data_IF_636611480952
#
_entry.id   IF_636611480952
#
_cell.length_a   1.000
_cell.length_b   1.000
_cell.length_c   1.000
_cell.angle_alpha   90.00
_cell.angle_beta   90.00
_cell.angle_gamma   90.00
#
_symmetry.space_group_name_H-M   'P 1'
#
loop_
_entity.id
_entity.type
_entity.pdbx_description
1 polymer ?
#
# COMPACT_ATOMS: atom_id res chain seq x y z
N UNK A 1 -15.93 -79.61 -45.08
CA UNK A 1 -16.57 -79.36 -46.08
C UNK A 1 -17.08 -77.51 -45.30
N UNK A 2 -15.78 -76.96 -46.37
CA UNK A 2 -15.92 -75.51 -46.52
C UNK A 2 -16.38 -73.98 -45.30
N UNK A 3 -15.68 -73.55 -44.95
CA UNK A 3 -16.26 -72.27 -44.34
C UNK A 3 -15.82 -71.04 -45.51
N UNK A 4 -16.24 -70.05 -45.50
CA UNK A 4 -16.05 -68.57 -46.44
C UNK A 4 -15.53 -68.05 -45.48
N UNK A 5 -14.23 -66.92 -45.43
CA UNK A 5 -13.78 -65.97 -44.83
C UNK A 5 -14.83 -64.38 -44.83
N UNK A 6 -14.80 -63.88 -43.87
CA UNK A 6 -15.85 -62.28 -44.37
C UNK A 6 -14.12 -61.79 -43.93
N UNK A 7 -14.21 -60.49 -44.59
CA UNK A 7 -13.28 -59.20 -44.89
C UNK A 7 -13.51 -58.27 -43.99
N UNK A 8 -12.40 -57.93 -43.21
CA UNK A 8 -12.21 -56.99 -42.51
C UNK A 8 -12.63 -55.80 -43.00
N UNK A 9 -13.45 -54.90 -41.95
CA UNK A 9 -14.12 -53.63 -41.77
C UNK A 9 -12.67 -52.64 -41.41
N UNK A 10 -12.84 -51.35 -42.10
CA UNK A 10 -11.47 -50.07 -42.00
C UNK A 10 -12.00 -49.87 -40.91
N UNK A 11 -11.66 -49.66 -40.00
CA UNK A 11 -11.41 -48.10 -39.05
C UNK A 11 -10.60 -47.21 -39.43
N UNK A 12 -12.36 -46.93 -38.88
CA UNK A 12 -12.65 -45.24 -39.25
C UNK A 12 -11.59 -44.27 -37.82
N UNK A 13 -10.56 -44.00 -37.75
CA UNK A 13 -10.21 -42.97 -36.48
C UNK A 13 -10.40 -41.84 -37.03
N UNK A 14 -11.77 -41.27 -36.51
CA UNK A 14 -12.07 -39.91 -35.98
C UNK A 14 -11.28 -39.17 -35.48
N UNK A 15 -10.76 -38.51 -36.06
CA UNK A 15 -10.24 -37.44 -35.80
C UNK A 15 -11.15 -36.73 -34.65
N UNK A 16 -10.13 -36.18 -33.23
CA UNK A 16 -10.82 -34.88 -31.83
C UNK A 16 -11.17 -33.91 -32.92
N UNK A 17 -12.05 -33.59 -32.43
CA UNK A 17 -12.40 -32.35 -33.44
C UNK A 17 -11.76 -30.55 -32.35
N UNK A 18 -11.40 -30.16 -33.09
CA UNK A 18 -10.01 -29.08 -33.00
C UNK A 18 -10.95 -28.01 -32.04
N UNK A 19 -11.66 -28.08 -31.19
CA UNK A 19 -12.42 -27.30 -30.11
C UNK A 19 -11.73 -27.31 -28.70
N UNK A 20 -10.32 -28.24 -28.52
CA UNK A 20 -9.90 -28.24 -27.26
C UNK A 20 -8.62 -27.58 -27.07
N UNK A 21 -8.39 -26.25 -28.32
CA UNK A 21 -7.20 -25.77 -28.41
C UNK A 21 -7.54 -24.36 -27.90
N UNK A 22 -8.58 -23.82 -27.90
CA UNK A 22 -8.68 -22.73 -27.32
C UNK A 22 -8.63 -22.19 -25.69
N UNK A 23 -8.75 -22.77 -25.11
CA UNK A 23 -8.49 -22.53 -23.78
C UNK A 23 -7.15 -22.67 -22.66
N UNK A 24 -5.70 -22.77 -23.97
CA UNK A 24 -4.50 -22.58 -23.49
C UNK A 24 -3.97 -20.72 -23.21
N UNK A 25 -5.17 -19.85 -22.98
CA UNK A 25 -4.39 -18.67 -22.39
C UNK A 25 -5.04 -18.03 -21.08
N UNK A 26 -5.96 -18.43 -20.43
CA UNK A 26 -6.15 -17.92 -19.23
C UNK A 26 -5.00 -17.98 -18.29
N UNK A 27 -4.23 -17.52 -17.91
CA UNK A 27 -3.18 -17.30 -16.94
C UNK A 27 -3.85 -17.79 -15.84
N UNK A 28 -4.12 -18.86 -15.45
CA UNK A 28 -4.77 -19.90 -13.93
C UNK A 28 -3.72 -19.01 -12.87
N UNK A 29 -5.23 -18.54 -12.24
CA UNK A 29 -4.72 -17.40 -11.33
C UNK A 29 -4.04 -18.48 -9.66
N UNK A 30 -3.07 -18.43 -9.30
CA UNK A 30 -2.37 -19.43 -8.82
C UNK A 30 -3.27 -19.72 -7.58
N UNK A 31 -3.30 -21.43 -7.54
CA UNK A 31 -3.73 -22.07 -6.24
C UNK A 31 -3.03 -21.62 -4.74
N UNK A 32 -4.20 -21.36 -4.10
CA UNK A 32 -3.70 -20.93 -2.37
C UNK A 32 -2.88 -21.31 -2.12
N UNK A 33 -2.19 -23.18 -2.33
CA UNK A 33 -1.13 -23.61 -2.14
C UNK A 33 0.51 -22.84 -2.72
N UNK A 34 -0.18 -22.66 -3.72
CA UNK A 34 1.01 -22.02 -4.42
C UNK A 34 1.06 -20.48 -3.71
N UNK A 35 0.80 -19.58 -3.49
CA UNK A 35 0.68 -18.75 -3.27
C UNK A 35 1.27 -18.76 -1.84
N UNK A 36 0.42 -19.83 -1.44
CA UNK A 36 1.70 -20.01 0.44
C UNK A 36 2.88 -19.89 0.21
N UNK A 37 3.05 -20.81 -0.37
CA UNK A 37 4.67 -21.59 -0.81
C UNK A 37 4.97 -19.85 -0.71
N UNK A 38 5.11 -19.37 -2.22
CA UNK A 38 5.46 -17.96 -2.41
C UNK A 38 5.60 -17.13 -1.22
N UNK A 39 5.04 -16.95 0.03
CA UNK A 39 4.75 -16.13 0.97
C UNK A 39 5.45 -16.29 1.63
N UNK A 40 5.79 -17.86 2.06
CA UNK A 40 6.45 -18.54 3.05
C UNK A 40 8.51 -18.29 2.24
N UNK A 41 8.52 -18.89 1.13
CA UNK A 41 9.84 -18.21 0.84
C UNK A 41 10.19 -16.65 0.49
N UNK A 42 9.48 -15.74 0.44
CA UNK A 42 9.21 -14.15 0.62
C UNK A 42 9.87 -14.36 2.27
N UNK A 43 9.19 -14.38 2.72
CA UNK A 43 9.30 -14.79 4.73
C UNK A 43 10.65 -14.76 5.15
N UNK A 44 11.27 -15.91 4.43
CA UNK A 44 12.27 -16.30 4.45
C UNK A 44 13.46 -15.31 4.38
N UNK A 45 13.89 -14.59 3.15
CA UNK A 45 14.65 -13.56 2.28
C UNK A 45 14.09 -11.92 2.67
N UNK A 46 13.41 -12.13 3.11
CA UNK A 46 13.25 -11.00 3.54
C UNK A 46 13.60 -9.98 4.68
N UNK A 47 14.23 -10.70 5.87
CA UNK A 47 15.10 -10.25 6.84
C UNK A 47 16.32 -9.81 6.42
N UNK A 48 17.38 -10.56 5.59
CA UNK A 48 18.49 -9.81 5.54
C UNK A 48 18.48 -9.09 4.04
N UNK A 49 17.34 -8.87 3.06
CA UNK A 49 17.17 -8.24 2.36
C UNK A 49 16.64 -6.64 2.73
N UNK A 50 15.86 -6.47 3.86
CA UNK A 50 15.06 -5.33 4.50
C UNK A 50 16.60 -4.88 5.28
N UNK A 51 17.44 -5.55 5.88
CA UNK A 51 18.88 -4.66 6.72
C UNK A 51 19.88 -4.18 5.93
N UNK A 52 19.90 -4.87 4.62
CA UNK A 52 20.66 -4.31 3.34
C UNK A 52 20.36 -2.95 2.86
N UNK A 53 18.84 -3.16 2.58
CA UNK A 53 17.83 -1.77 2.13
C UNK A 53 17.87 -0.82 2.88
N UNK A 54 17.68 -1.28 4.22
CA UNK A 54 17.06 0.44 5.28
C UNK A 54 17.74 1.27 5.53
N UNK A 55 18.96 0.98 5.44
CA UNK A 55 20.37 2.08 5.03
C UNK A 55 20.14 3.33 3.82
N UNK A 56 20.09 2.47 2.58
CA UNK A 56 20.26 3.13 1.77
C UNK A 56 18.68 3.80 1.34
N UNK A 57 17.79 3.46 1.71
CA UNK A 57 16.68 3.75 1.52
C UNK A 57 16.34 5.25 2.40
N UNK A 58 16.95 5.10 3.67
CA UNK A 58 17.21 6.21 4.96
C UNK A 58 18.21 7.74 4.13
N UNK A 59 19.19 7.12 3.89
CA UNK A 59 20.24 7.86 2.98
C UNK A 59 19.13 8.91 1.71
N UNK A 60 18.47 8.04 0.96
CA UNK A 60 18.25 8.34 -0.28
C UNK A 60 17.07 9.07 0.17
N UNK A 61 16.07 9.13 1.45
CA UNK A 61 14.97 9.79 1.58
C UNK A 61 15.64 11.58 2.46
N UNK A 62 16.82 11.22 2.88
CA UNK A 62 17.51 12.03 3.07
C UNK A 62 18.34 13.71 2.48
N UNK A 63 18.31 12.86 1.10
CA UNK A 63 19.55 13.65 0.16
C UNK A 63 18.28 14.10 -0.90
N UNK A 64 16.91 13.65 -1.11
CA UNK A 64 15.73 13.85 -1.36
C UNK A 64 15.06 15.05 -0.80
N UNK A 65 15.14 15.23 0.49
CA UNK A 65 14.67 16.09 1.36
C UNK A 65 15.32 17.04 1.42
N UNK A 66 16.55 16.80 1.37
CA UNK A 66 17.39 18.23 1.63
C UNK A 66 17.32 18.50 0.11
N UNK A 67 17.34 18.02 -1.06
CA UNK A 67 17.26 18.93 -2.67
C UNK A 67 15.74 19.61 -2.44
N UNK A 68 14.46 18.98 -1.99
CA UNK A 68 13.37 19.49 -1.98
C UNK A 68 12.97 20.84 -1.51
N UNK A 69 13.70 20.77 0.07
CA UNK A 69 13.66 21.55 0.59
C UNK A 69 14.73 23.03 0.13
N UNK A 70 15.88 22.44 -0.39
CA UNK A 70 16.67 23.58 -1.11
C UNK A 70 15.93 24.06 -2.22
N UNK A 71 15.36 23.11 -3.24
CA UNK A 71 14.40 23.35 -4.31
C UNK A 71 13.36 24.64 -4.09
N UNK A 72 13.05 24.04 -2.91
CA UNK A 72 11.29 24.90 -2.86
C UNK A 72 11.77 26.52 -1.79
N UNK A 73 12.84 26.58 -1.07
CA UNK A 73 12.81 27.44 -0.30
C UNK A 73 13.93 28.73 -1.00
N UNK A 74 15.17 27.98 -1.54
CA UNK A 74 15.92 29.07 -2.53
C UNK A 74 15.37 29.43 -4.08
N UNK A 75 15.27 28.19 -5.02
CA UNK A 75 15.33 28.34 -6.32
C UNK A 75 13.29 28.60 -6.66
N UNK A 76 12.68 28.46 -6.01
CA UNK A 76 10.80 28.63 -6.14
C UNK A 76 10.81 30.21 -5.99
N UNK A 77 10.07 30.94 -6.68
CA UNK A 77 9.81 32.37 -6.23
C UNK A 77 8.35 32.64 -5.57
N UNK A 78 8.72 33.03 -4.64
CA UNK A 78 7.34 33.02 -4.15
C UNK A 78 5.90 34.19 -4.92
N UNK A 79 4.77 32.99 -4.95
CA UNK A 79 3.66 33.09 -5.67
C UNK A 79 2.64 34.60 -4.51
N UNK A 80 2.85 35.78 -4.90
CA UNK A 80 2.40 36.65 -4.48
C UNK A 80 0.76 35.99 -4.01
N UNK A 81 -0.08 35.28 -4.94
CA UNK A 81 -1.27 35.46 -4.76
C UNK A 81 -1.24 34.20 -3.71
N UNK A 82 -0.34 33.45 -3.53
CA UNK A 82 -0.32 32.00 -2.39
C UNK A 82 0.20 32.79 -0.87
N UNK A 83 0.37 33.58 -0.57
CA UNK A 83 1.26 33.76 0.44
C UNK A 83 2.47 32.78 0.97
N UNK A 84 2.03 32.69 2.64
CA UNK A 84 3.17 32.14 3.33
C UNK A 84 2.42 30.29 3.20
N UNK A 85 0.97 30.23 2.97
CA UNK A 85 0.63 28.77 2.48
C UNK A 85 1.13 28.03 1.10
N UNK A 86 1.75 28.56 0.38
CA UNK A 86 2.48 28.23 -0.77
C UNK A 86 3.49 27.07 -0.14
N UNK A 87 4.53 27.45 0.75
CA UNK A 87 5.41 26.34 1.61
C UNK A 87 5.40 25.58 2.18
N UNK A 88 3.82 25.64 2.35
CA UNK A 88 3.48 23.97 3.28
C UNK A 88 2.54 23.35 2.45
N UNK A 89 2.95 23.78 1.10
CA UNK A 89 2.48 22.91 0.32
C UNK A 89 3.83 21.87 -0.18
N UNK A 90 4.45 21.95 -0.05
CA UNK A 90 5.62 21.22 -0.60
C UNK A 90 5.23 20.00 0.83
N UNK A 91 5.08 19.91 1.61
CA UNK A 91 5.11 19.13 2.64
C UNK A 91 3.54 18.54 3.19
N UNK A 92 2.17 19.07 2.63
CA UNK A 92 1.26 19.39 2.83
C UNK A 92 0.57 18.04 1.66
N UNK A 93 0.66 18.07 0.10
CA UNK A 93 0.53 17.46 -0.97
C UNK A 93 1.09 16.27 -0.79
N UNK A 94 2.82 15.41 -0.84
CA UNK A 94 3.22 14.54 -0.39
C UNK A 94 2.78 13.63 0.45
N UNK A 95 2.82 14.51 1.77
CA UNK A 95 1.73 13.37 2.58
C UNK A 95 0.81 13.37 2.62
N UNK A 96 -0.40 14.24 2.32
CA UNK A 96 -1.64 13.27 2.06
C UNK A 96 -2.14 12.51 0.60
N UNK A 97 -0.78 12.22 -0.13
CA UNK A 97 -0.41 11.27 -1.12
C UNK A 97 0.13 9.74 -0.25
N UNK A 98 1.41 10.30 0.10
CA UNK A 98 1.81 8.92 0.69
C UNK A 98 1.00 7.94 2.25
N UNK A 99 -0.14 9.14 2.55
CA UNK A 99 -0.79 8.16 3.77
C UNK A 99 -1.73 8.03 3.26
N UNK A 100 -2.53 8.14 1.98
CA UNK A 100 -3.73 7.32 1.16
C UNK A 100 -3.26 5.94 0.56
N UNK A 101 -2.09 6.18 -0.04
CA UNK A 101 -1.29 4.74 -0.78
C UNK A 101 -0.50 3.95 0.54
N UNK A 102 -0.17 4.09 1.66
CA UNK A 102 0.10 3.35 2.66
C UNK A 102 -1.36 2.56 3.04
N UNK A 103 -2.47 3.35 3.27
CA UNK A 103 -3.87 2.77 3.50
C UNK A 103 -3.82 1.67 2.15
N UNK A 104 -4.06 2.54 1.17
CA UNK A 104 -4.43 1.14 0.27
C UNK A 104 -3.46 0.02 -0.47
N UNK A 105 -2.25 -0.05 -0.10
CA UNK A 105 -1.16 -1.02 0.37
C UNK A 105 -1.43 -1.58 1.62
N UNK A 106 -1.78 -1.40 2.55
CA UNK A 106 -2.37 -1.93 3.84
C UNK A 106 -3.52 -2.60 3.12
N UNK A 107 -4.39 -2.79 2.55
CA UNK A 107 -5.83 -3.03 2.48
C UNK A 107 -5.07 -3.76 1.62
N UNK A 108 -4.77 -3.85 0.80
CA UNK A 108 -4.08 -4.98 0.00
C UNK A 108 -3.91 -6.12 0.58
N UNK A 109 -2.62 -6.31 1.70
CA UNK A 109 -2.23 -6.80 2.79
C UNK A 109 -3.10 -7.42 3.32
N UNK A 110 -3.94 -6.70 4.33
CA UNK A 110 -5.21 -7.28 4.94
C UNK A 110 -6.15 -7.67 4.27
N UNK A 111 -6.30 -8.00 2.60
CA UNK A 111 -6.81 -8.56 1.86
C UNK A 111 -6.40 -10.13 2.08
N UNK A 112 -5.00 -9.91 1.37
CA UNK A 112 -3.72 -11.56 1.67
C UNK A 112 -3.67 -11.81 2.57
N UNK A 113 -3.89 -11.34 4.11
CA UNK A 113 -3.57 -12.09 5.37
C UNK A 113 -5.01 -12.74 5.68
N UNK A 114 -5.68 -12.13 5.23
CA UNK A 114 -7.88 -13.32 5.34
C UNK A 114 -7.80 -14.02 4.53
N UNK A 115 -7.10 -14.04 3.52
CA UNK A 115 -7.66 -14.80 2.10
C UNK A 115 -5.94 -16.14 2.27
N UNK A 116 -5.06 -16.08 2.56
CA UNK A 116 -3.98 -17.06 3.08
C UNK A 116 -4.04 -17.40 3.96
N UNK A 117 -4.43 -16.56 5.16
CA UNK A 117 -4.02 -17.11 6.86
C UNK A 117 -2.78 -17.15 7.24
N UNK A 118 -1.86 -16.34 6.27
CA UNK A 118 -0.78 -16.48 6.78
C UNK A 118 0.10 -15.22 7.57
N UNK A 119 0.86 -15.47 8.62
CA UNK A 119 1.36 -13.97 9.47
C UNK A 119 2.07 -12.87 8.58
N UNK A 120 2.76 -13.34 7.60
CA UNK A 120 3.32 -12.25 7.01
C UNK A 120 2.89 -11.12 6.64
N UNK A 121 1.56 -11.08 5.77
CA UNK A 121 0.85 -10.20 5.10
C UNK A 121 0.00 -9.26 7.10
N UNK A 122 -0.25 -9.77 7.44
CA UNK A 122 -0.88 -9.58 8.38
C UNK A 122 0.65 -8.59 9.22
N UNK A 123 1.51 -8.82 9.74
CA UNK A 123 2.55 -7.94 10.18
C UNK A 123 2.64 -6.88 9.37
N UNK A 124 3.12 -7.05 7.82
CA UNK A 124 3.57 -5.79 6.75
C UNK A 124 2.09 -4.96 7.01
N UNK A 125 1.05 -5.49 6.95
CA UNK A 125 -0.26 -4.30 6.92
C UNK A 125 0.54 -3.88 8.60
N UNK A 126 0.45 -4.66 9.47
CA UNK A 126 0.82 -3.89 10.80
C UNK A 126 2.27 -2.66 11.02
N UNK A 127 3.05 -3.43 9.88
CA UNK A 127 4.17 -2.19 10.10
C UNK A 127 3.89 -1.20 9.45
N UNK A 128 2.88 -1.08 8.08
CA UNK A 128 2.53 0.11 7.80
C UNK A 128 1.68 1.23 9.26
N UNK A 129 0.73 0.67 9.49
CA UNK A 129 0.10 1.55 9.92
C UNK A 129 0.33 2.90 11.09
N UNK A 130 1.97 2.57 11.50
CA UNK A 130 2.41 3.67 12.37
C UNK A 130 2.64 4.94 11.44
N UNK A 131 3.26 4.29 10.53
CA UNK A 131 4.00 5.42 9.39
C UNK A 131 2.97 6.06 8.67
N UNK A 132 2.04 5.28 8.56
CA UNK A 132 0.77 5.86 7.80
C UNK A 132 -0.12 6.87 8.63
N UNK A 133 -0.47 6.59 9.96
CA UNK A 133 -1.05 7.58 10.81
C UNK A 133 0.18 9.17 10.69
N UNK A 134 1.15 8.73 11.15
CA UNK A 134 2.27 9.69 10.82
C UNK A 134 2.13 10.56 9.91
N UNK A 135 2.20 10.64 8.73
CA UNK A 135 2.03 11.31 7.75
C UNK A 135 0.42 11.68 7.30
N UNK A 136 -0.90 11.10 7.85
CA UNK A 136 -1.92 11.77 8.30
C UNK A 136 -1.96 12.64 9.11
N UNK A 137 -1.26 12.49 10.11
CA UNK A 137 -1.17 13.53 11.21
C UNK A 137 -0.19 14.63 10.54
N UNK A 138 0.39 14.74 9.61
CA UNK A 138 1.00 15.78 9.01
C UNK A 138 0.75 16.37 7.84
N UNK A 139 -0.34 15.40 7.22
CA UNK A 139 -1.26 16.41 6.57
C UNK A 139 -2.63 16.84 6.97
N UNK A 140 -2.97 16.52 8.30
CA UNK A 140 -3.85 17.56 9.38
C UNK A 140 -3.31 18.55 10.30
N UNK A 141 -2.34 18.65 10.32
CA UNK A 141 -1.17 19.88 10.80
C UNK A 141 -1.26 20.99 9.86
N UNK A 142 -0.82 20.50 8.37
CA UNK A 142 -0.56 21.42 7.65
C UNK A 142 -1.86 22.06 7.29
N UNK A 143 -2.96 21.54 7.44
CA UNK A 143 -4.45 21.88 6.70
C UNK A 143 -4.83 23.02 8.11
N UNK A 144 -4.55 22.79 9.13
CA UNK A 144 -5.07 23.27 10.55
C UNK A 144 -5.61 24.94 10.41
N UNK A 145 -4.86 25.34 9.62
CA UNK A 145 -5.36 26.82 8.97
C UNK A 145 -6.23 27.51 8.12
N UNK A 146 -6.78 26.09 7.33
CA UNK A 146 -8.01 26.14 6.52
C UNK A 146 -9.11 25.45 7.25
N UNK A 147 -10.42 26.32 6.59
CA UNK A 147 -11.50 26.12 6.44
C UNK A 147 -12.11 24.93 6.88
N UNK A 148 -13.27 23.89 7.34
CA UNK A 148 -13.40 22.76 7.49
C UNK A 148 -14.17 22.50 6.40
N UNK A 149 -13.46 21.38 5.54
CA UNK A 149 -14.26 21.10 4.31
C UNK A 149 -14.36 19.28 4.28
N UNK A 150 -15.08 18.64 3.74
CA UNK A 150 -15.37 17.22 3.59
C UNK A 150 -14.24 16.79 3.57
N UNK A 151 -12.97 17.24 2.91
CA UNK A 151 -11.83 16.41 2.62
C UNK A 151 -10.75 15.76 4.04
N UNK A 152 -11.12 17.05 4.85
CA UNK A 152 -10.45 17.08 6.03
C UNK A 152 -11.28 15.98 7.10
N UNK A 153 -12.63 15.83 6.76
CA UNK A 153 -13.35 15.10 7.54
C UNK A 153 -13.08 13.59 7.43
N UNK A 154 -12.78 13.74 6.17
CA UNK A 154 -12.50 11.87 5.62
C UNK A 154 -10.64 11.60 6.07
N UNK A 155 -9.76 12.87 6.04
CA UNK A 155 -8.25 12.74 5.96
C UNK A 155 -8.57 12.49 7.92
N UNK A 156 -9.54 12.85 8.85
CA UNK A 156 -9.54 12.72 9.94
C UNK A 156 -10.18 11.13 10.35
N UNK A 157 -11.06 10.70 9.48
CA UNK A 157 -11.67 9.54 9.20
C UNK A 157 -10.55 8.77 8.64
N UNK A 158 -9.55 9.07 8.16
CA UNK A 158 -8.53 8.17 7.87
C UNK A 158 -7.75 7.94 9.36
N UNK A 159 -6.94 8.78 9.60
CA UNK A 159 -6.72 9.14 10.96
C UNK A 159 -6.93 8.23 12.18
N UNK A 160 -8.21 8.11 12.15
CA UNK A 160 -9.04 7.35 13.32
C UNK A 160 -8.57 5.44 13.29
N UNK A 161 -8.99 5.24 11.36
CA UNK A 161 -8.64 4.00 11.03
C UNK A 161 -7.40 3.72 11.68
N UNK A 162 -6.56 4.07 11.23
CA UNK A 162 -5.34 3.95 11.32
C UNK A 162 -4.81 3.92 13.01
N UNK A 163 -5.14 4.49 13.75
CA UNK A 163 -5.13 4.68 15.11
C UNK A 163 -6.17 3.22 16.12
N UNK A 164 -7.40 3.21 15.31
CA UNK A 164 -8.08 2.24 15.78
C UNK A 164 -7.33 0.88 15.17
N UNK A 165 -6.29 0.71 13.89
CA UNK A 165 -5.82 -0.30 14.10
C UNK A 165 -4.76 -0.80 14.66
N UNK A 166 -3.89 0.59 15.81
CA UNK A 166 -2.97 0.29 16.63
C UNK A 166 -3.62 -0.02 17.93
N UNK A 167 -5.03 0.49 18.19
CA UNK A 167 -5.56 0.30 19.67
C UNK A 167 -5.81 -1.09 19.28
N UNK A 168 -6.27 -1.65 18.46
CA UNK A 168 -7.09 -3.19 18.51
C UNK A 168 -5.76 -3.98 18.69
N UNK A 169 -4.62 -3.75 17.79
CA UNK A 169 -3.53 -4.53 17.66
C UNK A 169 -2.69 -5.05 19.30
N UNK A 170 -2.57 -4.01 19.65
CA UNK A 170 -2.42 -3.38 21.58
C UNK A 170 -3.06 -4.21 22.60
N UNK A 171 -4.63 -3.76 22.51
CA UNK A 171 -5.64 -4.62 22.91
C UNK A 171 -6.06 -6.14 22.89
N UNK A 172 -5.46 -6.75 21.54
CA UNK A 172 -6.29 -7.78 21.51
C UNK A 172 -4.79 -9.01 22.02
N UNK A 173 -4.52 -9.95 23.24
CA UNK A 173 -3.53 -10.50 23.36
C UNK A 173 -3.12 -11.85 22.66
N UNK A 174 -4.18 -12.49 21.28
CA UNK A 174 -4.07 -13.28 20.68
C UNK A 174 -3.61 -12.86 19.31
N UNK A 175 -2.70 -13.07 18.56
CA UNK A 175 -1.95 -12.45 17.43
C UNK A 175 -2.94 -12.97 16.51
N UNK A 176 -3.88 -14.38 16.38
CA UNK A 176 -4.65 -14.68 15.27
C UNK A 176 -5.84 -13.60 15.15
N UNK A 177 -5.83 -13.66 16.23
CA UNK A 177 -7.52 -12.56 16.54
C UNK A 177 -7.42 -11.10 16.21
N UNK A 178 -6.47 -10.82 16.87
CA UNK A 178 -5.70 -9.49 16.57
C UNK A 178 -5.59 -9.15 15.03
N UNK A 179 -4.54 -10.28 14.31
CA UNK A 179 -4.40 -10.35 12.72
C UNK A 179 -5.71 -10.06 12.15
N UNK A 180 -6.48 -11.13 12.54
CA UNK A 180 -8.19 -10.84 11.41
C UNK A 180 -8.95 -9.67 11.91
N UNK A 181 -9.04 -9.15 12.98
CA UNK A 181 -10.05 -8.07 13.05
C UNK A 181 -9.20 -6.40 12.98
N UNK A 182 -8.09 -6.52 12.96
CA UNK A 182 -7.65 -5.43 12.00
C UNK A 182 -7.62 -5.44 10.48
N UNK A 183 -7.45 -7.01 9.97
CA UNK A 183 -7.88 -7.10 8.35
C UNK A 183 -9.16 -6.53 7.95
N UNK A 184 -10.34 -7.11 9.39
CA UNK A 184 -11.85 -6.69 8.74
C UNK A 184 -11.72 -5.00 8.96
N UNK A 185 -11.07 -4.92 10.01
CA UNK A 185 -11.26 -2.96 10.03
C UNK A 185 -10.73 -2.11 8.98
N UNK A 186 -9.29 -2.72 8.42
CA UNK A 186 -8.71 -2.16 7.14
C UNK A 186 -9.64 -2.14 5.78
N UNK A 187 -10.13 -3.35 5.57
CA UNK A 187 -11.17 -3.81 4.56
C UNK A 187 -12.52 -3.10 4.42
N UNK A 188 -13.07 -2.66 5.66
CA UNK A 188 -14.03 -2.02 6.03
C UNK A 188 -13.20 -0.29 5.93
N UNK A 189 -12.49 -0.20 6.24
CA UNK A 189 -12.45 1.17 6.02
C UNK A 189 -10.97 1.80 4.54
N UNK A 190 -11.38 0.76 4.07
CA UNK A 190 -10.68 0.58 2.10
C UNK A 190 -11.96 2.01 1.82
N UNK A 191 -13.25 1.61 2.39
CA UNK A 191 -14.48 2.27 1.44
C UNK A 191 -14.09 3.64 1.72
N UNK A 192 -13.01 4.22 2.82
CA UNK A 192 -12.58 5.69 2.74
C UNK A 192 -11.98 6.29 1.57
N UNK A 193 -11.12 5.23 0.90
CA UNK A 193 -10.15 5.65 -0.21
C UNK A 193 -11.04 6.42 -1.32
N UNK A 194 -11.78 5.67 -1.71
CA UNK A 194 -12.59 6.37 -3.13
C UNK A 194 -13.25 7.85 -2.08
N UNK A 195 -13.92 8.12 -0.79
CA UNK A 195 -14.41 9.15 -0.56
C UNK A 195 -13.48 10.44 -0.68
N UNK A 196 -12.56 9.76 0.20
CA UNK A 196 -11.13 10.88 0.14
C UNK A 196 -10.90 11.64 -0.84
N UNK A 197 -10.68 10.80 -2.49
CA UNK A 197 -10.34 10.58 -3.73
C UNK A 197 -10.95 11.79 -4.23
N UNK A 198 -12.79 11.09 -4.29
CA UNK A 198 -13.56 11.85 -4.91
C UNK A 198 -13.90 13.39 -4.06
N UNK A 199 -13.71 13.24 -2.91
CA UNK A 199 -14.54 14.11 -2.11
C UNK A 199 -14.14 15.86 -2.37
N UNK A 200 -13.22 16.48 -3.06
CA UNK A 200 -12.58 17.86 -3.46
C UNK A 200 -13.50 17.55 -4.57
N UNK A 201 -14.13 16.95 -5.39
CA UNK A 201 -14.87 16.91 -6.88
C UNK A 201 -16.46 16.87 -6.15
N UNK A 202 -16.78 16.02 -5.50
CA UNK A 202 -18.49 16.00 -4.80
C UNK A 202 -18.69 17.22 -4.38
N UNK A 203 -17.60 17.98 -3.73
CA UNK A 203 -18.47 19.34 -2.84
C UNK A 203 -17.43 20.60 -3.16
N UNK A 204 -17.12 20.41 -4.54
CA UNK A 204 -16.49 21.50 -4.89
C UNK A 204 -15.72 22.13 -4.20
N UNK A 205 -14.52 21.30 -3.39
CA UNK A 205 -13.75 22.09 -2.25
C UNK A 205 -12.38 22.91 -2.67
N UNK A 206 -11.94 24.01 -2.40
CA UNK A 206 -10.84 24.76 -2.58
C UNK A 206 -9.59 24.43 -3.23
N UNK A 207 -9.84 22.24 -3.27
CA UNK A 207 -8.61 21.86 -3.40
C UNK A 207 -8.53 21.53 -5.00
N UNK A 208 -9.93 22.14 -5.55
CA UNK A 208 -9.57 21.80 -7.16
C UNK A 208 -8.79 22.86 -7.79
N UNK A 209 -8.71 24.32 -6.88
CA UNK A 209 -8.13 25.48 -7.55
C UNK A 209 -7.00 24.78 -7.34
N UNK A 210 -6.07 24.60 -6.11
CA UNK A 210 -5.06 24.20 -5.96
C UNK A 210 -4.47 22.77 -6.80
N UNK A 211 -5.00 22.09 -6.92
CA UNK A 211 -4.28 21.25 -7.24
C UNK A 211 -4.47 21.11 -9.07
N UNK A 212 -5.41 21.74 -9.05
CA UNK A 212 -5.59 21.75 -11.06
C UNK A 212 -4.44 23.19 -11.31
N UNK A 213 -4.45 24.13 -10.67
CA UNK A 213 -3.75 24.73 -10.49
C UNK A 213 -1.44 24.68 -10.70
N UNK A 214 -1.83 23.28 -10.05
CA UNK A 214 -0.79 22.87 -10.35
C UNK A 214 -0.05 21.97 -11.10
N UNK A 215 -1.51 21.14 -12.09
CA UNK A 215 -1.62 20.44 -13.41
C UNK A 215 -1.54 21.38 -14.65
N UNK A 216 -2.48 22.50 -14.52
CA UNK A 216 -2.38 23.08 -15.73
C UNK A 216 -2.25 24.44 -15.82
N UNK A 217 -1.90 25.46 -14.73
CA UNK A 217 -1.45 26.81 -14.52
C UNK A 217 0.15 27.36 -14.96
N UNK A 218 0.30 28.31 -15.98
CA UNK A 218 1.44 29.17 -16.42
C UNK A 218 2.34 29.73 -15.17
N UNK A 219 1.84 29.50 -14.10
CA UNK A 219 1.76 30.44 -12.50
C UNK A 219 3.26 28.94 -11.78
N UNK A 220 3.09 27.84 -12.27
CA UNK A 220 3.71 26.65 -11.34
C UNK A 220 5.08 27.11 -12.28
N UNK A 221 6.10 27.33 -11.47
CA UNK A 221 7.39 27.78 -12.37
C UNK A 221 8.07 25.66 -12.11
N UNK A 222 8.82 25.25 -13.03
CA UNK A 222 8.78 23.94 -13.19
C UNK A 222 9.74 23.93 -11.96
N UNK A 223 10.40 24.62 -11.21
CA UNK A 223 10.89 24.84 -9.98
C UNK A 223 10.29 24.25 -9.03
N UNK A 224 9.02 24.71 -8.52
CA UNK A 224 7.91 24.22 -7.86
C UNK A 224 7.56 22.76 -7.48
N UNK A 225 7.03 22.60 -9.23
CA UNK A 225 6.46 20.97 -9.42
C UNK A 225 7.83 19.91 -9.10
N UNK A 226 9.02 20.79 -9.63
CA UNK A 226 10.45 19.70 -8.65
C UNK A 226 10.30 19.59 -7.49
N UNK A 227 10.26 20.60 -6.51
CA UNK A 227 10.34 20.58 -5.33
C UNK A 227 9.44 19.73 -4.68
N UNK A 228 8.10 19.54 -4.80
CA UNK A 228 6.65 18.64 -4.89
C UNK A 228 7.31 17.66 -4.87
N UNK A 229 7.61 17.24 -6.58
CA UNK A 229 7.73 15.88 -6.90
C UNK A 229 9.47 14.92 -5.89
N UNK A 230 10.31 15.98 -5.65
CA UNK A 230 11.53 15.92 -4.66
C UNK A 230 10.93 15.05 -3.32
N UNK A 231 10.23 15.89 -2.66
CA UNK A 231 9.50 15.94 -1.53
C UNK A 231 8.93 14.69 -1.08
N UNK A 232 8.06 14.25 -2.47
CA UNK A 232 6.92 12.67 -2.34
C UNK A 232 7.80 11.66 -2.50
N UNK A 233 8.81 11.97 -3.36
CA UNK A 233 10.00 10.89 -3.39
C UNK A 233 10.53 10.73 -2.18
N UNK A 234 11.25 11.74 -1.19
CA UNK A 234 11.75 11.55 0.02
C UNK A 234 10.91 10.88 0.70
N UNK A 235 9.43 11.11 0.72
CA UNK A 235 8.69 10.63 2.11
C UNK A 235 8.61 9.09 1.74
N UNK A 236 8.12 8.65 0.13
CA UNK A 236 8.10 7.51 -0.46
C UNK A 236 9.65 6.61 0.17
N UNK A 237 10.64 7.27 -0.47
CA UNK A 237 11.89 6.47 0.67
C UNK A 237 12.01 6.10 2.02
N UNK A 238 11.88 7.09 3.23
CA UNK A 238 11.39 7.32 4.39
C UNK A 238 10.63 6.15 4.42
N UNK A 239 8.82 6.30 4.21
CA UNK A 239 8.25 5.40 4.48
C UNK A 239 8.75 3.88 4.10
N UNK A 240 9.30 3.57 2.78
CA UNK A 240 10.41 2.21 2.53
C UNK A 240 10.80 1.97 3.97
N UNK A 241 12.00 2.78 4.21
CA UNK A 241 12.98 2.53 5.25
C UNK A 241 11.85 2.04 6.79
N UNK A 242 11.17 3.02 6.79
CA UNK A 242 10.53 2.69 8.49
C UNK A 242 9.50 1.80 8.29
N UNK A 243 9.17 1.38 7.10
CA UNK A 243 8.59 0.07 7.00
C UNK A 243 9.40 -1.20 6.82
N UNK A 244 9.89 -1.36 6.67
CA UNK A 244 10.74 -2.60 6.38
C UNK A 244 11.34 -2.58 7.76
N UNK A 245 12.16 -1.60 8.17
CA UNK A 245 12.86 -1.37 9.75
C UNK A 245 11.42 -2.18 10.43
N UNK A 246 10.36 -1.62 10.65
CA UNK A 246 9.24 -2.43 11.24
C UNK A 246 9.08 -3.24 11.20
N UNK A 247 9.01 -4.15 10.45
CA UNK A 247 8.71 -5.48 9.75
C UNK A 247 9.36 -6.16 10.31
N UNK A 248 10.59 -5.86 10.09
CA UNK A 248 12.07 -6.56 10.88
C UNK A 248 11.59 -6.89 12.18
N UNK A 249 11.56 -6.07 13.31
CA UNK A 249 11.42 -5.74 14.53
C UNK A 249 10.10 -6.56 14.81
N UNK A 250 9.09 -6.34 14.10
CA UNK A 250 7.76 -7.22 13.94
C UNK A 250 8.34 -8.95 14.01
N UNK A 251 9.29 -9.16 13.40
CA UNK A 251 9.68 -10.66 13.11
C UNK A 251 10.26 -10.94 13.71
N UNK A 252 11.28 -10.24 14.47
CA UNK A 252 11.80 -10.63 15.45
C UNK A 252 11.03 -11.31 17.03
N UNK A 253 10.34 -10.01 17.36
CA UNK A 253 9.11 -10.25 18.60
C UNK A 253 8.15 -11.19 18.16
N UNK A 254 7.92 -11.59 17.05
CA UNK A 254 7.17 -13.18 16.62
C UNK A 254 7.85 -14.06 16.71
N UNK A 255 9.44 -14.26 16.17
CA UNK A 255 10.22 -14.96 16.23
C UNK A 255 11.08 -15.44 17.96
N UNK A 256 10.97 -14.54 18.90
CA UNK A 256 11.40 -14.63 20.06
C UNK A 256 9.92 -15.28 21.30
N UNK A 257 9.16 -15.64 20.72
CA UNK A 257 8.23 -15.97 21.35
C UNK A 257 7.55 -16.87 20.16
N UNK A 258 8.10 -18.21 20.95
CA UNK A 258 8.17 -19.44 19.82
C UNK A 258 6.48 -20.03 20.14
N UNK A 259 6.18 -19.79 21.34
CA UNK A 259 4.61 -20.56 21.77
C UNK A 259 3.59 -20.24 21.39
N UNK A 260 3.73 -18.93 20.18
CA UNK A 260 2.90 -18.21 19.13
C UNK A 260 2.63 -19.24 18.19
N UNK A 261 4.03 -20.16 17.72
CA UNK A 261 4.16 -20.64 16.57
C UNK A 261 3.94 -22.40 16.46
N UNK A 262 4.23 -22.76 17.75
CA UNK A 262 4.10 -24.00 18.26
C UNK A 262 3.12 -24.66 18.60
N UNK A 263 2.07 -23.86 18.62
CA UNK A 263 0.41 -24.25 18.86
C UNK A 263 -0.24 -24.98 17.85
N UNK A 264 0.36 -24.77 16.73
CA UNK A 264 -0.31 -24.86 15.50
C UNK A 264 0.41 -26.80 14.76
N UNK A 265 0.94 -27.34 15.33
CA UNK A 265 1.59 -29.08 14.77
C UNK A 265 0.95 -29.92 15.89
N UNK A 266 0.22 -29.39 17.03
CA UNK A 266 -0.25 -30.33 17.89
C UNK A 266 -1.49 -30.63 17.62
N UNK A 267 -2.40 -30.30 16.54
CA UNK A 267 -3.86 -30.37 16.51
C UNK A 267 -4.58 -30.53 15.05
#
# INVERSE_FOLDING_TARGET
MSTPRHPAGKDGRGEPPARLAMHAGVASLPSRVQLYRLVKSAAARFDPLAARLVPWFAVAALLFAGAALATGLWFAPPQARLGDEYYVLFVHLPAAWISLLLFLVMTGYAALALLLQHPLPALLMTALAPTGATFTMVTLWTRSLSPWDARLACDVILLLLYLALLAIRSAIGDPRRADRACGVLVLVGALNIPVVYFSAYWWNSLHHGAAASLLGSPAIVGTMLAAVLLMALAFWMYAIAVVLARARCLMLERGANPDGITGEVAS
#
